data_IF_672137747957
#
_entry.id   IF_672137747957
#
_cell.length_a   1.000
_cell.length_b   1.000
_cell.length_c   1.000
_cell.angle_alpha   90.00
_cell.angle_beta   90.00
_cell.angle_gamma   90.00
#
_symmetry.space_group_name_H-M   'P 1'
#
loop_
_entity.id
_entity.type
_entity.pdbx_description
1 polymer ?
#
# COMPACT_ATOMS: atom_id res chain seq x y z
N UNK A 1 2.08 14.17 1.70
CA UNK A 1 2.22 14.69 0.71
C UNK A 1 2.01 14.11 -0.62
N UNK A 2 1.59 14.92 -1.82
CA UNK A 2 1.63 14.18 -3.12
C UNK A 2 2.84 14.24 -3.84
N UNK A 3 3.41 13.05 -4.11
CA UNK A 3 4.60 13.17 -5.21
C UNK A 3 4.17 13.01 -6.81
N UNK A 4 4.57 14.21 -7.51
CA UNK A 4 4.62 14.09 -8.79
C UNK A 4 5.96 13.46 -9.74
N UNK A 5 6.17 12.29 -10.14
CA UNK A 5 7.35 11.91 -11.46
C UNK A 5 7.57 12.66 -12.38
N UNK A 6 6.11 13.16 -13.16
CA UNK A 6 6.02 13.77 -14.18
C UNK A 6 6.41 15.32 -14.42
N UNK A 7 6.37 15.94 -13.17
CA UNK A 7 6.96 17.34 -12.79
C UNK A 7 7.84 17.63 -12.25
N UNK A 8 8.05 16.63 -11.57
CA UNK A 8 9.23 16.55 -10.29
C UNK A 8 8.80 17.30 -9.18
N UNK A 9 7.83 17.33 -8.96
CA UNK A 9 7.10 18.02 -7.63
C UNK A 9 6.09 17.88 -7.05
N UNK A 10 6.57 18.26 -5.83
CA UNK A 10 5.57 18.02 -4.16
C UNK A 10 4.39 18.69 -3.95
N UNK A 11 2.98 18.46 -3.40
CA UNK A 11 3.01 19.21 -2.46
C UNK A 11 2.57 18.78 -0.73
N UNK A 12 2.34 19.85 0.00
CA UNK A 12 2.32 19.31 1.22
C UNK A 12 0.40 19.45 1.76
N UNK A 13 0.32 18.00 2.24
CA UNK A 13 -1.54 18.13 2.64
C UNK A 13 -1.79 19.08 3.58
N UNK A 14 -1.19 19.29 4.33
CA UNK A 14 -1.35 19.54 5.96
C UNK A 14 -0.80 21.61 5.61
N UNK A 15 -0.09 21.95 4.97
CA UNK A 15 0.33 22.94 5.14
C UNK A 15 0.71 24.46 3.80
N UNK A 16 -0.39 24.45 3.37
CA UNK A 16 -0.68 25.46 2.16
C UNK A 16 -1.90 26.53 3.50
N UNK A 17 -1.09 27.73 3.74
CA UNK A 17 -2.08 28.33 4.07
C UNK A 17 -3.05 28.73 3.16
N UNK A 18 -4.40 28.13 2.51
CA UNK A 18 -5.14 28.10 2.01
C UNK A 18 -5.84 29.95 1.68
N UNK A 19 -5.51 30.71 2.34
CA UNK A 19 -5.59 32.34 2.81
C UNK A 19 -4.80 32.89 1.93
N UNK A 20 -3.45 32.35 1.79
CA UNK A 20 -2.16 32.89 1.26
C UNK A 20 -2.17 32.66 0.04
N UNK A 21 -2.50 33.38 -1.09
CA UNK A 21 -2.45 33.40 -2.58
C UNK A 21 -0.76 33.48 -2.80
N UNK A 22 0.10 33.94 -2.68
CA UNK A 22 1.34 33.57 -2.41
C UNK A 22 2.19 32.55 -2.82
N UNK A 23 1.64 31.27 -1.38
CA UNK A 23 2.29 30.15 -1.33
C UNK A 23 2.03 29.29 -2.41
N UNK A 24 2.98 28.60 -3.18
CA UNK A 24 2.98 27.77 -4.87
C UNK A 24 2.06 26.64 -4.32
N UNK A 25 1.04 26.43 -5.30
CA UNK A 25 0.64 24.66 -4.87
C UNK A 25 1.07 23.73 -4.95
N UNK A 26 2.63 24.17 -5.32
CA UNK A 26 3.36 22.77 -5.10
C UNK A 26 5.02 23.16 -5.39
N UNK A 27 5.91 22.12 -4.81
CA UNK A 27 7.34 22.12 -4.54
C UNK A 27 7.94 21.64 -5.65
N UNK A 28 9.30 22.06 -6.07
CA UNK A 28 10.23 21.11 -6.85
C UNK A 28 10.93 20.01 -6.04
N UNK A 29 11.01 19.14 -6.01
CA UNK A 29 11.86 17.95 -5.54
C UNK A 29 13.16 17.87 -4.78
N UNK A 30 13.48 17.90 -4.03
CA UNK A 30 15.21 18.31 -3.73
C UNK A 30 16.16 17.84 -4.94
N UNK A 31 17.24 18.48 -4.81
CA UNK A 31 18.65 18.12 -6.08
C UNK A 31 18.73 16.95 -5.24
N UNK A 32 18.78 16.28 -6.58
CA UNK A 32 19.09 14.30 -6.19
C UNK A 32 18.17 13.35 -5.92
N UNK A 33 17.25 13.66 -6.30
CA UNK A 33 15.66 12.77 -5.91
C UNK A 33 16.08 12.12 -7.39
N UNK A 34 16.09 10.42 -6.49
CA UNK A 34 16.00 9.19 -7.53
C UNK A 34 14.68 9.07 -8.01
N UNK A 35 14.11 9.73 -9.06
CA UNK A 35 12.31 10.04 -9.48
C UNK A 35 12.25 7.94 -10.26
N UNK A 36 13.24 7.46 -10.93
CA UNK A 36 13.61 6.09 -11.10
C UNK A 36 13.77 5.06 -10.38
N UNK A 37 14.46 5.12 -8.93
CA UNK A 37 13.95 4.51 -7.96
C UNK A 37 12.28 4.91 -7.49
N UNK A 38 11.92 5.94 -7.25
CA UNK A 38 10.32 6.35 -6.44
C UNK A 38 9.74 5.39 -8.10
N UNK A 39 9.00 4.05 -7.65
CA UNK A 39 9.05 3.25 -9.23
C UNK A 39 7.34 3.07 -9.11
N UNK A 40 6.88 4.41 -7.82
CA UNK A 40 5.32 4.15 -7.86
C UNK A 40 4.55 4.89 -8.48
N UNK A 41 3.36 4.49 -8.75
CA UNK A 41 2.18 5.08 -9.71
C UNK A 41 0.70 5.14 -9.06
N UNK A 42 0.18 5.82 -9.57
CA UNK A 42 -1.23 5.89 -9.33
C UNK A 42 -2.29 6.04 -10.29
N UNK A 43 -3.56 5.80 -9.83
CA UNK A 43 -4.64 5.80 -11.31
C UNK A 43 -5.58 6.99 -10.71
N UNK A 44 -5.12 7.79 -9.99
CA UNK A 44 -5.78 8.73 -9.61
C UNK A 44 -5.79 10.12 -10.86
N UNK A 45 -6.77 10.90 -11.26
CA UNK A 45 -7.52 11.33 -12.33
C UNK A 45 -7.35 12.73 -11.86
N UNK A 46 -7.60 13.86 -12.37
CA UNK A 46 -7.52 14.93 -12.38
C UNK A 46 -8.43 15.12 -10.96
N UNK A 47 -8.18 15.41 -9.60
CA UNK A 47 -9.46 15.87 -9.00
C UNK A 47 -9.96 17.32 -8.57
N UNK A 48 -9.74 18.18 -9.54
CA UNK A 48 -9.73 19.50 -9.78
C UNK A 48 -9.32 20.46 -8.12
N UNK A 49 -8.53 19.74 -7.42
CA UNK A 49 -7.61 20.72 -6.14
C UNK A 49 -5.96 21.40 -6.94
N UNK A 50 -6.31 22.13 -6.61
CA UNK A 50 -5.25 23.00 -6.95
C UNK A 50 -3.52 22.20 -6.72
N UNK A 51 -3.28 21.96 -5.98
CA UNK A 51 -2.40 20.96 -4.94
C UNK A 51 -2.40 19.50 -5.34
N UNK A 52 -3.35 18.52 -6.02
CA UNK A 52 -3.09 17.65 -6.79
C UNK A 52 -3.02 17.42 -7.79
N UNK A 53 -2.49 16.16 -8.68
CA UNK A 53 -2.20 16.02 -10.37
C UNK A 53 -2.70 15.02 -10.25
N UNK A 54 -2.61 14.15 -11.11
CA UNK A 54 -3.29 12.84 -11.56
C UNK A 54 -1.68 12.53 -11.90
N UNK A 55 -1.90 11.09 -11.60
CA UNK A 55 -0.35 10.16 -11.01
C UNK A 55 0.57 10.35 -9.55
N UNK A 56 -0.35 11.51 -8.84
CA UNK A 56 0.21 11.49 -7.87
C UNK A 56 0.27 10.72 -6.98
N UNK A 57 1.22 10.36 -5.81
CA UNK A 57 1.41 9.47 -4.82
C UNK A 57 2.03 9.85 -3.61
N UNK A 58 0.47 9.59 -2.73
CA UNK A 58 0.52 10.13 -1.21
C UNK A 58 1.22 9.25 -0.62
N UNK A 59 2.45 10.11 -0.03
CA UNK A 59 3.33 9.93 0.86
C UNK A 59 3.05 10.26 2.51
N UNK A 60 3.19 10.04 3.74
CA UNK A 60 3.50 10.14 5.08
C UNK A 60 4.74 10.21 5.50
N UNK A 61 4.93 10.89 6.29
CA UNK A 61 6.03 10.52 7.29
C UNK A 61 5.49 11.11 8.61
N UNK A 62 5.69 9.41 9.94
CA UNK A 62 6.25 9.49 10.66
C UNK A 62 5.59 10.35 11.64
N UNK A 63 5.50 10.67 12.33
CA UNK A 63 5.53 11.91 13.20
C UNK A 63 7.44 12.49 13.71
N UNK A 64 7.53 10.97 14.05
CA UNK A 64 9.12 10.77 14.77
C UNK A 64 10.00 10.98 13.42
N UNK A 65 9.67 11.30 12.25
CA UNK A 65 10.36 11.91 11.07
C UNK A 65 11.39 10.44 11.04
N UNK A 66 11.56 9.56 11.60
CA UNK A 66 11.79 8.05 11.26
C UNK A 66 11.31 7.32 10.00
N UNK A 67 10.50 7.27 9.80
CA UNK A 67 9.57 6.78 8.64
C UNK A 67 8.58 7.03 7.92
N UNK A 68 8.44 6.22 6.24
CA UNK A 68 7.56 6.90 5.85
C UNK A 68 6.39 5.53 5.30
N UNK A 69 5.08 5.67 5.24
CA UNK A 69 4.02 4.88 4.59
C UNK A 69 3.56 5.66 3.43
N UNK A 70 2.52 4.61 2.80
CA UNK A 70 1.60 5.13 1.79
C UNK A 70 0.51 5.53 2.19
N UNK A 71 -0.42 6.44 1.67
CA UNK A 71 -1.73 6.54 1.83
C UNK A 71 -2.32 6.21 0.75
N UNK A 72 -3.16 5.26 0.73
CA UNK A 72 -4.43 4.89 -0.28
C UNK A 72 -5.61 5.46 0.44
N UNK A 73 -5.43 6.62 -0.62
CA UNK A 73 -6.53 7.78 -0.52
C UNK A 73 -6.31 8.62 -1.78
N UNK A 74 -5.99 8.50 -2.87
CA UNK A 74 -5.99 9.26 -4.06
C UNK A 74 -6.86 9.75 -4.69
N UNK A 75 -7.59 10.69 -3.48
CA UNK A 75 -8.05 11.79 -3.62
C UNK A 75 -9.86 11.66 -4.83
N UNK A 76 -10.15 10.31 -5.06
CA UNK A 76 -11.20 9.42 -6.10
C UNK A 76 -11.52 8.24 -5.53
N UNK A 77 -12.64 7.85 -5.00
CA UNK A 77 -12.81 6.58 -5.00
C UNK A 77 -12.43 5.36 -6.01
N UNK A 78 -12.20 4.23 -5.93
CA UNK A 78 -12.04 3.32 -6.97
C UNK A 78 -10.65 3.40 -7.31
N UNK A 79 -9.37 4.69 -6.90
CA UNK A 79 -8.03 4.71 -7.65
C UNK A 79 -7.30 3.88 -6.72
N UNK A 80 -5.71 3.55 -7.32
CA UNK A 80 -4.87 2.93 -6.84
C UNK A 80 -3.77 3.07 -7.33
N UNK A 81 -2.54 2.71 -6.50
CA UNK A 81 -1.14 3.28 -6.31
C UNK A 81 -0.72 1.55 -7.17
N UNK A 82 0.13 1.47 -7.55
CA UNK A 82 1.12 0.34 -8.09
C UNK A 82 2.55 0.24 -8.48
N UNK A 83 3.09 -0.91 -8.98
CA UNK A 83 4.34 -0.72 -9.26
C UNK A 83 4.70 -1.75 -10.78
N UNK A 84 5.11 -1.99 -12.25
CA UNK A 84 5.29 -2.58 -12.35
C UNK A 84 6.60 -3.16 -12.29
N UNK A 85 6.41 -4.86 -11.98
CA UNK A 85 7.38 -5.45 -11.58
C UNK A 85 7.80 -6.26 -12.35
N UNK A 86 9.75 -6.67 -12.49
CA UNK A 86 9.95 -7.61 -13.40
C UNK A 86 9.94 -9.00 -13.02
N UNK A 87 9.40 -10.14 -13.74
CA UNK A 87 8.69 -11.68 -12.85
C UNK A 87 9.37 -12.59 -14.07
N UNK A 88 9.40 -13.72 -13.65
CA UNK A 88 9.53 -14.53 -14.37
C UNK A 88 8.09 -16.12 -14.61
N UNK A 89 7.73 -15.83 -15.39
CA UNK A 89 6.40 -16.75 -16.05
C UNK A 89 6.70 -18.10 -15.64
N UNK A 90 5.36 -18.47 -14.73
CA UNK A 90 5.60 -19.93 -13.92
C UNK A 90 5.63 -19.79 -12.58
N UNK A 91 6.59 -18.84 -12.23
CA UNK A 91 7.01 -18.92 -10.37
C UNK A 91 6.31 -18.08 -9.43
N UNK A 92 6.18 -18.71 -8.68
CA UNK A 92 5.83 -18.53 -7.77
C UNK A 92 6.34 -17.20 -6.86
N UNK A 93 5.69 -16.11 -6.63
CA UNK A 93 5.44 -14.63 -5.83
C UNK A 93 5.27 -15.36 -4.16
N UNK A 94 5.30 -14.59 -3.47
CA UNK A 94 5.32 -14.34 -1.85
C UNK A 94 4.96 -12.82 -1.98
N UNK A 95 3.57 -12.28 -1.41
CA UNK A 95 3.49 -10.40 -1.17
C UNK A 95 2.79 -10.64 -0.05
N UNK A 96 3.66 -9.49 0.87
CA UNK A 96 3.00 -9.03 2.09
C UNK A 96 3.08 -7.84 1.81
N UNK A 97 2.11 -7.24 3.52
CA UNK A 97 2.26 -5.74 3.76
C UNK A 97 1.64 -5.54 4.67
N UNK A 98 1.61 -4.28 5.41
CA UNK A 98 1.33 -4.04 6.84
C UNK A 98 0.08 -2.57 6.44
N UNK A 99 -1.13 -2.86 6.68
CA UNK A 99 -2.27 -2.21 6.10
C UNK A 99 -2.63 -1.64 8.02
N UNK A 100 -3.01 -0.34 8.04
CA UNK A 100 -4.16 -0.10 8.86
C UNK A 100 -5.18 0.77 8.24
N UNK A 101 -6.16 1.49 9.09
CA UNK A 101 -7.05 2.75 8.82
C UNK A 101 -6.14 3.67 9.08
N UNK A 102 -7.14 5.05 8.94
CA UNK A 102 -6.33 6.51 9.21
C UNK A 102 -7.61 6.96 10.31
N UNK A 103 -8.21 6.24 10.83
CA UNK A 103 -9.83 6.45 11.34
C UNK A 103 -9.61 4.78 11.91
N UNK A 104 -9.74 4.95 13.64
CA UNK A 104 -10.36 4.01 14.45
C UNK A 104 -11.83 4.06 14.50
N UNK A 105 -12.53 4.65 13.87
CA UNK A 105 -13.88 4.46 14.01
C UNK A 105 -14.50 4.25 12.48
N UNK A 106 -13.34 4.25 11.46
CA UNK A 106 -13.69 3.88 10.36
C UNK A 106 -13.23 2.78 10.28
N UNK A 107 -13.87 1.98 9.05
CA UNK A 107 -13.52 0.06 8.43
C UNK A 107 -13.09 0.19 6.86
N UNK A 108 -11.57 1.25 7.15
CA UNK A 108 -10.90 1.12 5.86
C UNK A 108 -10.87 -0.20 5.00
N UNK A 109 -10.92 -0.08 3.72
CA UNK A 109 -10.80 -1.38 3.09
C UNK A 109 -10.21 -1.31 1.43
N UNK A 110 -9.15 -2.43 1.17
CA UNK A 110 -8.65 -2.09 -0.46
C UNK A 110 -8.14 -3.43 -0.75
N UNK A 111 -8.36 -3.23 -2.01
CA UNK A 111 -7.85 -4.66 -2.43
C UNK A 111 -6.39 -4.85 -2.95
N UNK A 112 -5.92 -5.99 -2.94
CA UNK A 112 -4.23 -6.06 -3.53
C UNK A 112 -5.16 -6.92 -4.94
N UNK A 113 -4.37 -6.17 -6.25
CA UNK A 113 -4.41 -6.99 -7.66
C UNK A 113 -3.06 -7.21 -8.07
N UNK A 114 -3.39 -8.37 -9.09
CA UNK A 114 -2.08 -8.85 -9.23
C UNK A 114 -2.48 -9.77 -10.51
N UNK A 115 -1.57 -8.91 -11.65
CA UNK A 115 -1.35 -9.63 -13.21
C UNK A 115 -0.85 -9.37 -13.79
N UNK A 116 -1.13 -9.15 -15.34
CA UNK A 116 -0.37 -8.44 -16.36
C UNK A 116 -0.76 -7.04 -16.01
N UNK A 117 -0.29 -6.09 -16.24
CA UNK A 117 -0.43 -4.59 -16.83
C UNK A 117 -2.11 -4.63 -17.27
N UNK A 118 -2.58 -3.66 -16.81
CA UNK A 118 -4.10 -3.15 -17.34
C UNK A 118 -5.30 -4.83 -16.87
N UNK A 119 -4.61 -5.67 -16.39
CA UNK A 119 -5.60 -7.37 -16.17
C UNK A 119 -5.37 -7.88 -15.06
N UNK A 120 -5.21 -7.05 -14.24
CA UNK A 120 -4.78 -7.85 -12.70
C UNK A 120 -6.21 -7.91 -12.03
N UNK A 121 -5.71 -9.03 -11.32
CA UNK A 121 -7.23 -9.71 -10.59
C UNK A 121 -7.10 -9.57 -8.99
N UNK A 122 -8.15 -9.26 -8.20
CA UNK A 122 -7.96 -9.08 -6.70
C UNK A 122 -7.29 -10.43 -6.02
N UNK A 123 -6.18 -10.39 -5.67
CA UNK A 123 -5.91 -12.20 -4.76
C UNK A 123 -6.74 -12.26 -3.36
N UNK A 124 -6.80 -13.44 -3.15
CA UNK A 124 -6.93 -13.77 -1.54
C UNK A 124 -5.65 -13.17 -0.73
N UNK A 125 -6.09 -12.50 0.41
CA UNK A 125 -5.28 -12.36 1.55
C UNK A 125 -5.47 -13.43 3.17
N UNK A 126 -4.45 -13.49 3.70
CA UNK A 126 -4.33 -14.27 4.58
C UNK A 126 -4.05 -12.58 5.95
N UNK A 127 -4.64 -12.54 7.04
CA UNK A 127 -4.38 -11.60 8.21
C UNK A 127 -3.73 -12.50 9.25
N UNK A 128 -1.80 -12.34 9.48
CA UNK A 128 -0.80 -12.73 10.05
C UNK A 128 -0.92 -12.69 11.37
N UNK A 129 -1.23 -11.17 11.55
CA UNK A 129 -1.41 -10.69 12.77
C UNK A 129 -2.54 -10.01 13.41
N UNK A 130 -3.04 -9.78 14.89
CA UNK A 130 -4.13 -9.22 15.11
C UNK A 130 -3.92 -7.99 16.15
N UNK A 131 -3.81 -6.92 16.18
CA UNK A 131 -2.94 -6.07 17.11
C UNK A 131 -4.45 -5.35 18.05
N UNK A 132 -5.39 -6.22 18.61
CA UNK A 132 -6.28 -5.95 19.29
C UNK A 132 -7.75 -4.91 19.29
N UNK A 133 -7.45 -4.73 18.03
CA UNK A 133 -8.82 -4.06 17.62
C UNK A 133 -9.74 -4.86 16.86
N UNK A 134 -10.06 -6.07 17.48
CA UNK A 134 -11.40 -6.94 17.50
C UNK A 134 -10.99 -7.65 16.02
N UNK A 135 -9.96 -7.34 15.18
CA UNK A 135 -9.63 -8.21 13.98
C UNK A 135 -9.10 -9.77 13.74
N UNK A 136 -9.11 -10.52 13.73
CA UNK A 136 -8.79 -12.00 13.37
C UNK A 136 -7.77 -11.88 12.13
N UNK A 137 -7.04 -12.87 12.90
CA UNK A 137 -5.92 -13.54 11.85
C UNK A 137 -6.52 -14.64 11.02
N UNK A 138 -6.51 -15.48 9.87
CA UNK A 138 -6.73 -15.83 9.26
C UNK A 138 -7.28 -15.41 7.93
N UNK A 139 -7.90 -16.30 6.41
CA UNK A 139 -8.42 -15.69 5.34
C UNK A 139 -9.29 -14.79 5.71
N UNK A 140 -8.94 -13.96 4.89
CA UNK A 140 -9.94 -12.51 4.67
C UNK A 140 -10.20 -12.63 3.57
N UNK A 141 -10.50 -13.31 2.48
CA UNK A 141 -11.05 -12.80 1.04
C UNK A 141 -10.19 -11.88 0.19
N UNK A 142 -10.74 -11.33 -0.17
CA UNK A 142 -10.32 -10.26 -1.29
C UNK A 142 -10.39 -8.76 -1.29
N UNK A 143 -11.04 -8.85 -0.31
CA UNK A 143 -11.15 -7.07 0.39
C UNK A 143 -10.45 -7.53 1.58
N UNK A 144 -9.50 -6.63 1.86
CA UNK A 144 -8.83 -6.46 3.33
C UNK A 144 -9.32 -5.27 3.95
N UNK A 145 -9.83 -5.37 5.19
CA UNK A 145 -10.53 -4.56 6.16
C UNK A 145 -9.83 -4.30 7.15
N UNK A 146 -9.60 -3.50 7.65
CA UNK A 146 -9.43 -3.25 9.26
C UNK A 146 -10.04 -2.09 10.06
N UNK A 147 -9.70 -1.55 10.91
CA UNK A 147 -9.80 -0.83 12.05
C UNK A 147 -8.55 -0.26 12.78
N UNK A 148 -7.83 -0.83 12.75
CA UNK A 148 -6.18 -0.51 12.86
C UNK A 148 -5.95 0.77 12.92
N UNK A 149 -6.14 1.59 14.15
CA UNK A 149 -5.22 2.90 14.01
C UNK A 149 -4.59 3.07 15.17
N UNK A 150 -4.25 4.42 15.33
CA UNK A 150 -4.35 5.41 16.84
C UNK A 150 -5.49 6.17 16.77
N UNK A 151 -5.93 5.99 17.88
CA UNK A 151 -6.65 6.91 18.69
C UNK A 151 -5.97 8.37 18.69
N UNK A 152 -7.29 9.46 17.99
CA UNK A 152 -7.36 10.80 16.95
C UNK A 152 -7.28 11.28 18.40
N UNK A 153 -6.16 11.78 19.00
CA UNK A 153 -6.22 13.47 20.27
C UNK A 153 -6.97 14.11 19.69
N UNK A 154 -7.90 15.13 19.72
CA UNK A 154 -8.39 16.07 19.58
C UNK A 154 -7.64 17.16 20.08
N UNK A 155 -6.21 17.32 20.25
CA UNK A 155 -5.98 18.15 20.59
C UNK A 155 -4.17 18.79 20.15
N UNK A 156 -4.11 17.60 18.79
CA UNK A 156 -2.65 18.20 18.22
C UNK A 156 -2.66 17.49 16.87
N UNK A 157 -2.98 18.11 15.67
CA UNK A 157 -2.69 17.89 14.74
C UNK A 157 -1.34 16.68 13.79
N UNK A 158 -0.83 16.71 14.99
CA UNK A 158 0.25 16.38 14.33
C UNK A 158 0.44 14.74 14.64
N UNK A 159 -1.00 14.15 15.52
CA UNK A 159 -0.64 12.74 15.75
C UNK A 159 -1.44 11.96 15.00
N UNK A 160 -1.96 12.86 14.09
CA UNK A 160 -2.59 12.18 12.89
C UNK A 160 -1.80 11.56 12.02
N UNK A 161 -0.44 11.34 12.24
CA UNK A 161 0.39 11.10 11.92
C UNK A 161 1.52 9.70 12.32
N UNK A 162 1.24 9.48 13.50
CA UNK A 162 1.90 8.28 14.38
C UNK A 162 1.11 6.98 13.96
N UNK A 163 1.53 6.10 13.51
CA UNK A 163 0.80 4.82 13.39
C UNK A 163 1.51 3.78 13.77
N UNK A 164 2.66 4.27 15.04
CA UNK A 164 3.63 3.35 15.48
C UNK A 164 2.90 2.18 16.61
N UNK A 165 3.06 0.93 16.18
CA UNK A 165 2.50 -0.45 16.67
C UNK A 165 0.98 0.03 16.36
N UNK A 166 0.58 0.02 15.31
CA UNK A 166 -1.15 -0.15 14.73
C UNK A 166 -1.16 -0.29 13.17
N UNK A 167 -0.84 -1.54 12.85
CA UNK A 167 -0.59 -2.01 11.89
C UNK A 167 -0.84 -4.05 11.95
N UNK A 168 -1.39 -4.17 10.72
CA UNK A 168 -2.24 -5.48 10.52
C UNK A 168 -1.44 -5.58 9.01
N UNK A 169 -0.66 -7.28 9.23
CA UNK A 169 0.13 -7.54 8.57
C UNK A 169 -0.32 -8.53 7.60
N UNK A 170 -0.51 -8.64 6.02
CA UNK A 170 -1.42 -9.38 4.81
C UNK A 170 -0.70 -10.12 4.57
N UNK A 171 -0.89 -11.15 3.97
CA UNK A 171 0.33 -12.40 3.05
C UNK A 171 -0.73 -12.84 1.99
N UNK A 172 -0.26 -13.51 0.83
CA UNK A 172 -0.64 -14.39 0.02
C UNK A 172 0.96 -14.97 -1.11
N UNK A 173 0.19 -15.13 -1.91
CA UNK A 173 1.15 -15.88 -3.30
C UNK A 173 0.18 -15.38 -4.76
N UNK A 174 1.45 -15.36 -5.69
CA UNK A 174 0.83 -15.14 -7.04
C UNK A 174 2.19 -15.63 -7.52
N UNK A 175 1.02 -16.65 -8.83
CA UNK A 175 1.97 -17.48 -10.06
C UNK A 175 2.29 -16.24 -11.10
N UNK A 176 3.63 -16.11 -11.71
CA UNK A 176 4.07 -14.61 -12.53
C UNK A 176 2.90 -15.30 -13.87
N UNK A 177 2.58 -14.92 -14.62
CA UNK A 177 2.30 -14.94 -15.97
C UNK A 177 3.17 -14.72 -17.07
N UNK A 178 3.41 -13.92 -17.10
CA UNK A 178 4.71 -12.31 -17.88
C UNK A 178 6.07 -12.42 -17.24
N UNK A 179 6.60 -11.76 -18.23
CA UNK A 179 7.76 -11.05 -17.60
C UNK A 179 7.73 -9.84 -16.82
N UNK A 180 6.69 -9.69 -17.29
CA UNK A 180 5.65 -7.84 -15.89
C UNK A 180 4.64 -8.62 -15.59
N UNK A 181 4.73 -8.01 -14.08
CA UNK A 181 3.73 -8.39 -13.30
C UNK A 181 3.25 -6.85 -12.68
N UNK A 182 2.09 -6.58 -12.68
CA UNK A 182 1.37 -5.15 -12.02
C UNK A 182 1.07 -5.91 -10.51
N UNK A 183 1.42 -4.85 -9.68
CA UNK A 183 1.46 -4.98 -8.31
C UNK A 183 0.42 -3.90 -7.74
N UNK A 184 -0.79 -4.18 -7.39
CA UNK A 184 -2.00 -2.71 -7.39
C UNK A 184 -2.52 -3.00 -5.78
N UNK A 185 -2.37 -1.84 -5.72
CA UNK A 185 -3.17 -1.62 -4.19
C UNK A 185 -4.46 -0.78 -4.31
N UNK A 186 -5.80 -1.26 -3.98
CA UNK A 186 -6.53 -0.69 -4.89
C UNK A 186 -7.52 0.10 -3.42
N UNK A 187 -7.71 1.48 -3.45
CA UNK A 187 -8.98 2.05 -2.35
C UNK A 187 -10.26 0.92 -2.56
N UNK A 188 -10.83 0.34 -2.20
CA UNK A 188 -12.05 -0.16 -2.08
C UNK A 188 -13.00 0.82 -1.21
N UNK A 189 -12.53 1.43 -0.20
CA UNK A 189 -13.61 1.86 0.80
C UNK A 189 -12.39 2.54 1.86
N UNK A 190 -12.90 3.94 1.96
CA UNK A 190 -12.23 4.86 3.04
C UNK A 190 -13.07 6.14 3.49
N UNK A 191 -12.39 6.57 4.75
CA UNK A 191 -13.09 7.45 5.41
C UNK A 191 -13.42 8.37 5.30
N UNK A 192 -12.68 8.85 4.04
CA UNK A 192 -12.93 10.07 3.03
C UNK A 192 -12.43 9.71 1.62
N UNK A 193 -13.18 10.98 0.65
CA UNK A 193 -12.45 10.69 -1.18
C UNK A 193 -10.62 10.95 -1.01
N UNK A 194 -10.23 11.52 0.22
CA UNK A 194 -8.84 11.99 0.49
C UNK A 194 -8.19 11.34 1.52
N UNK A 195 -8.89 10.63 2.69
CA UNK A 195 -8.14 10.28 3.71
C UNK A 195 -8.74 8.83 3.76
N UNK A 196 -7.01 7.63 3.91
CA UNK A 196 -8.30 6.50 4.14
C UNK A 196 -6.96 5.45 4.28
N UNK A 197 -6.95 4.43 3.53
CA UNK A 197 -6.31 3.53 3.59
C UNK A 197 -4.28 3.35 4.23
N UNK A 198 -4.01 3.12 4.63
CA UNK A 198 -2.57 2.87 4.87
C UNK A 198 -1.86 1.76 4.35
N UNK A 199 -0.26 2.09 3.96
CA UNK A 199 0.47 0.87 3.63
C UNK A 199 1.95 0.84 3.81
N UNK A 200 2.04 0.20 4.58
CA UNK A 200 3.67 0.10 4.69
C UNK A 200 4.44 -1.59 4.34
N UNK A 201 5.66 -1.40 4.49
CA UNK A 201 6.16 -2.78 4.33
C UNK A 201 6.08 -3.60 3.73
N UNK A 202 5.41 -3.28 2.37
CA UNK A 202 5.38 -4.26 0.80
C UNK A 202 6.65 -4.68 0.27
N UNK A 203 6.47 -6.04 0.06
CA UNK A 203 7.15 -6.47 -0.29
C UNK A 203 6.24 -7.96 -1.21
N UNK A 204 7.11 -8.17 -2.68
CA UNK A 204 6.88 -8.69 -3.50
C UNK A 204 7.73 -9.75 -3.72
N UNK A 205 8.30 -10.86 -3.53
CA UNK A 205 9.28 -11.72 -3.91
C UNK A 205 9.49 -12.79 -4.31
N UNK A 206 10.35 -13.43 -4.94
CA UNK A 206 10.29 -14.88 -5.51
C UNK A 206 10.13 -16.09 -3.49
N UNK A 207 9.46 -16.97 -4.72
CA UNK A 207 9.21 -17.77 -3.38
C UNK A 207 9.97 -19.00 -3.91
N UNK A 208 10.93 -19.43 -3.30
CA UNK A 208 11.95 -20.82 -3.84
C UNK A 208 11.02 -21.71 -3.25
N UNK A 209 11.22 -22.59 -4.18
CA UNK A 209 10.85 -24.04 -3.71
C UNK A 209 11.23 -24.83 -2.75
N UNK A 210 10.97 -25.38 -1.49
CA UNK A 210 11.73 -25.98 -0.48
C UNK A 210 12.12 -27.63 -1.54
N UNK A 211 13.31 -27.76 -1.60
CA UNK A 211 13.89 -29.02 -2.11
C UNK A 211 13.64 -30.15 -0.56
N UNK A 212 12.90 -30.89 -0.31
CA UNK A 212 13.20 -31.89 0.61
C UNK A 212 13.97 -33.28 0.02
N UNK A 213 15.22 -33.55 0.63
CA UNK A 213 15.64 -34.47 0.05
C UNK A 213 15.54 -35.55 1.27
N UNK A 214 14.71 -36.28 1.40
CA UNK A 214 14.53 -37.53 2.41
C UNK A 214 15.60 -38.47 2.84
N UNK A 215 16.46 -38.03 3.36
CA UNK A 215 17.59 -38.63 4.31
C UNK A 215 17.07 -39.10 5.48
N UNK A 216 16.56 -40.00 5.45
CA UNK A 216 16.04 -41.37 6.41
C UNK A 216 14.70 -41.12 6.75
N UNK A 217 14.31 -42.44 7.01
CA UNK A 217 13.39 -43.48 6.53
C UNK A 217 11.91 -43.33 6.53
N UNK A 218 11.85 -43.84 5.23
CA UNK A 218 10.15 -44.18 4.36
C UNK A 218 9.18 -44.31 5.30
N UNK A 219 8.64 -44.80 5.96
CA UNK A 219 7.88 -44.89 6.66
C UNK A 219 6.66 -43.64 7.00
N UNK A 220 7.11 -42.65 6.54
CA UNK A 220 5.97 -41.59 6.45
C UNK A 220 5.59 -41.05 5.51
N UNK A 221 4.36 -40.76 5.26
CA UNK A 221 3.14 -40.43 4.42
C UNK A 221 3.91 -39.28 3.67
N UNK A 222 4.73 -38.78 2.58
CA UNK A 222 5.04 -37.72 2.09
C UNK A 222 4.25 -36.85 1.28
N UNK A 223 4.07 -36.19 1.97
CA UNK A 223 2.63 -35.33 0.77
C UNK A 223 3.82 -34.95 -1.01
N UNK A 224 2.91 -35.84 -1.86
CA UNK A 224 3.35 -35.51 -3.04
C UNK A 224 2.84 -34.32 -3.80
N UNK A 225 3.63 -33.72 -4.16
CA UNK A 225 3.62 -32.35 -5.13
C UNK A 225 2.49 -33.08 -6.25
N UNK A 226 1.12 -32.70 -5.96
CA UNK A 226 0.14 -32.59 -7.38
C UNK A 226 0.40 -31.81 -8.66
#
# INVERSE_FOLDING_TARGET
MYISRKDLSYARKDTQDKANPADPPRFALPSGFDASGFAWHSTQGNTGLANEKPDDVQVWTAYDGGNHYAELAAAQTGTAIYQDIATEPGVMYKWSLRHASLDEAYLDKMSVMIGTPGKEIAQDAVRVTSNGHGDKTGPVGKIIATRVANHRNAQSWNVETDHTGQWESYEGTYIATGKITRFTFRNVDSAADHDGNLLDDIIFTKAYPLSYDGNGNTNGNTPQNK
#
